data_IF_419008838707
#
_entry.id   IF_419008838707
#
_cell.length_a   1.000
_cell.length_b   1.000
_cell.length_c   1.000
_cell.angle_alpha   90.00
_cell.angle_beta   90.00
_cell.angle_gamma   90.00
#
_symmetry.space_group_name_H-M   'P 1'
#
loop_
_entity.id
_entity.type
_entity.pdbx_description
1 polymer ?
#
# COMPACT_ATOMS: atom_id res chain seq x y z
N UNK A 1 0.18 36.26 12.25
CA UNK A 1 1.28 34.42 12.37
C UNK A 1 1.48 34.45 10.46
N UNK A 2 2.06 33.81 10.27
CA UNK A 2 2.37 33.39 8.90
C UNK A 2 1.75 32.09 8.53
N UNK A 3 0.95 32.02 7.23
CA UNK A 3 0.32 30.89 6.82
C UNK A 3 1.06 30.01 6.75
N UNK A 4 0.42 28.78 6.95
CA UNK A 4 1.68 27.44 6.87
C UNK A 4 1.05 26.71 5.57
N UNK A 5 2.18 26.16 4.54
CA UNK A 5 2.43 25.69 3.53
C UNK A 5 2.09 24.27 3.56
N UNK A 6 1.59 23.33 2.95
CA UNK A 6 1.51 21.96 3.05
C UNK A 6 1.42 21.32 1.47
N UNK A 7 2.39 20.94 0.91
CA UNK A 7 2.64 20.29 -0.38
C UNK A 7 2.42 18.99 -0.03
N UNK A 8 1.59 18.67 -1.18
CA UNK A 8 1.17 16.92 -1.88
C UNK A 8 2.17 16.46 -3.08
N UNK A 9 2.58 15.24 -2.48
CA UNK A 9 3.56 14.38 -3.59
C UNK A 9 2.45 13.19 -3.76
N UNK A 10 1.67 12.71 -4.59
CA UNK A 10 1.44 11.68 -5.04
C UNK A 10 2.09 10.37 -6.16
N UNK A 11 2.04 9.03 -5.90
CA UNK A 11 2.42 7.91 -6.86
C UNK A 11 1.61 7.17 -7.35
N UNK A 12 1.56 5.91 -7.79
CA UNK A 12 0.89 4.74 -7.76
C UNK A 12 1.65 3.62 -8.65
N UNK A 13 2.05 2.12 -8.14
CA UNK A 13 2.41 1.15 -8.88
C UNK A 13 2.33 0.76 -9.78
N UNK A 14 0.79 0.80 -10.74
CA UNK A 14 0.50 0.33 -11.76
C UNK A 14 0.60 0.97 -13.06
N UNK A 15 1.23 0.41 -13.50
CA UNK A 15 2.20 0.36 -14.73
C UNK A 15 1.49 0.87 -16.37
N UNK A 16 0.21 -0.16 -15.88
CA UNK A 16 -0.47 -0.21 -17.32
C UNK A 16 -1.67 0.79 -17.28
N UNK A 17 -1.85 1.89 -15.78
CA UNK A 17 -2.97 2.54 -15.75
C UNK A 17 -1.80 3.86 -15.79
N UNK A 18 -0.86 4.25 -15.74
CA UNK A 18 0.03 5.35 -15.71
C UNK A 18 0.30 6.28 -16.70
N UNK A 19 -0.34 7.36 -16.65
CA UNK A 19 0.16 8.66 -17.47
C UNK A 19 0.93 8.65 -17.92
N UNK A 20 1.48 9.21 -19.28
CA UNK A 20 2.17 9.49 -20.02
C UNK A 20 1.77 11.17 -21.01
N UNK A 21 2.73 11.56 -21.67
CA UNK A 21 2.79 12.96 -22.97
C UNK A 21 1.67 12.22 -23.40
N UNK A 22 1.01 11.24 -23.89
CA UNK A 22 0.19 11.32 -24.41
C UNK A 22 -1.25 10.49 -24.07
N UNK A 23 -1.12 9.65 -22.83
CA UNK A 23 -2.31 9.04 -22.34
C UNK A 23 -2.15 9.67 -21.21
N UNK A 24 -4.18 9.78 -20.43
CA UNK A 24 -4.34 10.31 -18.63
C UNK A 24 -4.18 8.58 -18.12
N UNK A 25 -3.92 9.24 -17.13
CA UNK A 25 -3.55 8.08 -16.08
C UNK A 25 -3.08 8.29 -15.00
N UNK A 26 -2.76 7.15 -13.78
CA UNK A 26 -2.46 7.63 -12.62
C UNK A 26 -0.62 8.15 -12.64
N UNK A 27 -0.52 8.92 -11.90
CA UNK A 27 1.30 9.28 -11.67
C UNK A 27 2.13 8.52 -11.28
N UNK A 28 2.71 7.67 -11.96
CA UNK A 28 3.96 6.27 -12.19
C UNK A 28 4.38 6.82 -10.54
N UNK A 29 4.62 5.85 -10.06
CA UNK A 29 5.34 5.50 -8.97
C UNK A 29 6.49 5.09 -8.74
N UNK A 30 7.34 6.37 -9.40
CA UNK A 30 9.41 6.40 -10.13
C UNK A 30 9.92 6.84 -8.91
N UNK A 31 10.71 6.64 -7.97
CA UNK A 31 11.57 6.72 -6.95
C UNK A 31 12.12 8.25 -7.19
N UNK A 32 12.50 8.10 -8.51
CA UNK A 32 13.81 9.72 -8.44
C UNK A 32 13.11 10.80 -8.84
N UNK A 33 11.66 10.89 -9.76
CA UNK A 33 10.74 11.67 -9.56
C UNK A 33 10.12 11.44 -8.24
N UNK A 34 9.70 11.09 -7.43
CA UNK A 34 9.28 11.42 -6.61
C UNK A 34 10.20 11.77 -5.17
N UNK A 35 11.26 11.49 -5.09
CA UNK A 35 12.17 12.10 -4.55
C UNK A 35 12.77 13.99 -4.82
N UNK A 36 12.87 13.96 -6.45
CA UNK A 36 12.94 15.00 -6.45
C UNK A 36 11.94 16.18 -6.49
N UNK A 37 10.70 15.31 -6.46
CA UNK A 37 9.21 16.43 -5.92
C UNK A 37 9.12 16.66 -4.85
N UNK A 38 9.61 15.82 -3.79
CA UNK A 38 9.88 15.90 -2.21
C UNK A 38 10.96 16.63 -1.65
N UNK A 39 11.88 16.97 -2.58
CA UNK A 39 13.07 17.73 -2.23
C UNK A 39 12.26 19.61 -2.63
N UNK A 40 11.95 19.33 -4.24
CA UNK A 40 11.88 20.58 -4.71
C UNK A 40 10.56 20.87 -3.54
N UNK A 41 9.27 20.65 -3.15
CA UNK A 41 8.36 21.61 -3.10
C UNK A 41 9.32 21.26 -0.88
N UNK A 42 9.95 20.54 -0.34
CA UNK A 42 10.42 20.94 0.80
C UNK A 42 11.24 22.20 0.89
N UNK A 43 11.45 23.02 -0.03
CA UNK A 43 12.42 24.36 -0.19
C UNK A 43 11.29 25.33 -0.24
N UNK A 44 9.89 25.17 -0.50
CA UNK A 44 8.96 25.63 -0.35
C UNK A 44 7.42 26.05 0.54
N UNK A 45 7.32 24.45 0.88
CA UNK A 45 6.68 24.61 1.87
C UNK A 45 6.99 24.08 3.10
N UNK A 46 6.19 24.50 4.25
CA UNK A 46 6.87 24.20 5.42
C UNK A 46 6.64 22.39 5.96
N UNK A 47 5.33 21.79 4.94
CA UNK A 47 5.28 20.54 5.09
C UNK A 47 5.42 19.54 4.09
N UNK A 48 5.40 18.51 3.46
CA UNK A 48 5.73 17.55 2.59
C UNK A 48 4.70 16.30 2.67
N UNK A 49 3.71 16.25 2.62
CA UNK A 49 3.25 14.33 2.45
C UNK A 49 2.84 13.80 1.28
N UNK A 50 3.24 12.59 1.74
CA UNK A 50 3.49 11.91 0.48
C UNK A 50 2.37 11.17 0.03
N UNK A 51 1.88 10.97 -0.66
CA UNK A 51 0.30 10.24 -0.46
C UNK A 51 0.72 8.76 -1.75
N UNK A 52 0.66 7.41 -1.72
CA UNK A 52 1.13 6.46 -2.28
C UNK A 52 0.03 5.68 -2.71
N UNK A 53 -0.28 4.95 -3.80
CA UNK A 53 -1.48 3.70 -4.36
C UNK A 53 -0.90 2.87 -4.14
N UNK A 54 -0.39 1.63 -3.71
CA UNK A 54 0.46 0.50 -4.01
C UNK A 54 0.71 -0.42 -2.94
N UNK A 55 1.15 -1.47 -3.62
CA UNK A 55 1.96 -3.05 -2.51
C UNK A 55 0.73 -4.00 -2.82
N UNK A 56 0.44 -4.85 -2.23
CA UNK A 56 -0.37 -6.32 -2.57
C UNK A 56 -1.40 -6.02 -2.13
N UNK A 57 -2.66 -6.25 -2.30
CA UNK A 57 -3.64 -6.45 -2.33
C UNK A 57 -4.47 -7.42 -1.33
N UNK A 58 -4.78 -6.94 -0.49
CA UNK A 58 -5.67 -7.70 0.93
C UNK A 58 -4.35 -8.90 1.56
N UNK A 59 -3.10 -8.20 1.88
CA UNK A 59 -2.21 -8.87 2.66
C UNK A 59 -1.92 -7.93 3.81
N UNK A 60 -2.48 -7.94 4.67
CA UNK A 60 -1.82 -7.44 6.22
C UNK A 60 -0.66 -6.89 6.51
N UNK A 61 0.83 -7.29 5.99
CA UNK A 61 1.92 -6.43 5.87
C UNK A 61 1.89 -5.97 4.70
N UNK A 62 2.84 -4.83 4.78
CA UNK A 62 3.89 -4.52 3.44
C UNK A 62 4.64 -5.69 3.19
N UNK A 63 5.24 -5.15 1.86
CA UNK A 63 5.95 -5.78 1.58
C UNK A 63 7.31 -5.01 1.81
N UNK A 64 8.70 -5.86 2.11
CA UNK A 64 10.19 -4.95 2.77
C UNK A 64 10.47 -4.53 1.66
N UNK A 65 10.49 -4.10 0.62
CA UNK A 65 10.54 -3.84 -0.28
C UNK A 65 10.11 -2.02 -0.07
N UNK A 66 8.25 -1.98 0.52
CA UNK A 66 7.69 -1.04 0.36
C UNK A 66 7.97 -0.31 1.58
N UNK A 67 8.30 -0.89 3.05
CA UNK A 67 8.68 -0.27 3.98
C UNK A 67 9.94 0.50 3.79
N UNK A 68 11.22 -0.18 2.95
CA UNK A 68 12.41 0.77 2.70
C UNK A 68 12.04 1.76 1.46
N UNK A 69 11.35 1.79 0.88
CA UNK A 69 10.67 2.93 -0.14
C UNK A 69 9.78 3.86 0.49
N UNK A 70 8.92 3.90 1.11
CA UNK A 70 8.56 4.66 2.31
C UNK A 70 9.64 5.54 3.24
N UNK A 71 10.40 4.47 4.49
CA UNK A 71 11.52 5.22 4.91
C UNK A 71 12.61 6.02 4.27
N UNK A 72 12.69 5.69 2.62
CA UNK A 72 13.21 6.08 2.01
C UNK A 72 12.90 7.78 1.50
N UNK A 73 11.89 7.89 1.28
CA UNK A 73 11.01 9.19 0.93
C UNK A 73 11.17 10.08 2.21
N UNK A 74 10.97 9.73 3.29
CA UNK A 74 11.14 10.41 4.68
C UNK A 74 12.45 10.83 4.91
N UNK A 75 13.43 10.35 4.65
CA UNK A 75 14.98 10.33 4.69
C UNK A 75 15.27 11.59 3.14
N UNK A 76 14.40 11.53 2.52
CA UNK A 76 14.33 12.83 1.28
C UNK A 76 13.76 14.14 1.44
N UNK A 77 13.07 14.10 2.59
CA UNK A 77 12.17 15.43 3.58
C UNK A 77 10.85 15.19 3.50
N UNK A 78 10.06 14.02 3.16
CA UNK A 78 8.65 13.81 3.20
C UNK A 78 8.36 13.98 4.91
N UNK A 79 7.92 14.96 4.90
CA UNK A 79 7.28 14.80 6.80
C UNK A 79 6.28 13.89 7.25
N UNK A 80 5.26 12.91 5.85
CA UNK A 80 4.57 11.85 6.50
C UNK A 80 4.54 11.28 4.77
N UNK A 81 3.91 9.99 5.34
CA UNK A 81 4.16 9.15 4.03
C UNK A 81 2.36 8.22 4.00
N UNK A 82 1.69 8.32 3.15
CA UNK A 82 0.19 8.20 3.82
C UNK A 82 0.19 6.83 2.05
N UNK A 83 -0.10 5.69 2.81
CA UNK A 83 -0.25 4.53 1.37
C UNK A 83 -2.11 4.09 1.68
N UNK A 84 -2.02 3.70 0.35
CA UNK A 84 -3.40 2.81 0.34
C UNK A 84 -3.01 1.84 -1.08
N UNK A 85 -4.40 1.19 -1.12
CA UNK A 85 -3.93 0.21 -2.09
C UNK A 85 -4.44 -0.95 -1.78
N UNK A 86 -3.81 -1.75 -0.24
CA UNK A 86 -4.01 -3.06 -0.22
C UNK A 86 -5.98 -3.40 0.36
N UNK A 87 -6.50 -2.57 0.50
CA UNK A 87 -7.25 -2.28 0.57
C UNK A 87 -8.06 -3.48 2.21
N UNK A 88 -7.14 -3.65 2.85
CA UNK A 88 -7.37 -3.73 4.49
C UNK A 88 -6.16 -2.29 5.05
N UNK A 89 -6.56 -2.39 6.60
CA UNK A 89 -5.93 -1.82 7.54
C UNK A 89 -4.27 -2.52 7.68
N UNK A 90 -3.16 -1.51 7.29
CA UNK A 90 -2.35 -2.26 7.75
C UNK A 90 -1.37 -1.44 8.86
N UNK A 91 0.44 -1.99 9.84
CA UNK A 91 0.65 -1.23 10.73
C UNK A 91 1.12 0.09 10.39
N UNK A 92 1.25 0.98 11.23
CA UNK A 92 1.67 2.20 10.72
C UNK A 92 3.26 2.50 11.75
N UNK A 93 3.92 3.57 11.45
CA UNK A 93 5.43 3.69 12.07
C UNK A 93 5.63 5.17 12.58
N UNK A 94 6.40 5.53 13.42
CA UNK A 94 7.19 6.73 13.81
C UNK A 94 8.51 6.43 13.11
N UNK A 95 8.54 6.81 12.11
CA UNK A 95 10.00 6.91 11.43
C UNK A 95 11.05 7.96 11.66
N UNK A 96 12.11 8.40 12.09
CA UNK A 96 12.41 9.69 12.21
C UNK A 96 11.93 10.59 13.22
N UNK A 97 10.89 10.18 14.03
CA UNK A 97 9.71 11.44 14.40
C UNK A 97 8.39 11.90 13.43
N UNK A 98 8.73 10.91 12.04
CA UNK A 98 7.70 11.01 11.06
C UNK A 98 6.67 9.80 10.80
N UNK A 99 5.56 10.26 10.90
CA UNK A 99 4.17 9.03 10.56
C UNK A 99 4.31 8.14 8.92
N UNK A 100 4.89 7.47 8.97
CA UNK A 100 4.39 6.44 8.00
C UNK A 100 3.05 5.53 7.89
N UNK A 101 2.32 5.54 7.32
CA UNK A 101 0.85 4.51 7.44
C UNK A 101 1.24 4.22 6.31
N UNK A 102 1.00 2.63 6.20
CA UNK A 102 1.08 1.50 5.23
C UNK A 102 -0.04 1.55 4.32
N UNK A 103 -1.14 1.61 5.25
CA UNK A 103 -2.53 1.26 4.25
C UNK A 103 -3.49 1.31 5.47
N UNK A 104 -4.62 2.39 4.86
CA UNK A 104 -5.78 2.76 5.44
C UNK A 104 -7.41 1.91 5.31
N UNK A 105 -7.02 0.76 4.75
CA UNK A 105 -8.11 0.25 4.42
C UNK A 105 -9.12 1.15 3.19
N UNK A 106 -10.66 0.61 3.61
CA UNK A 106 -11.20 0.74 2.88
C UNK A 106 -12.07 2.34 3.21
N UNK A 107 -12.98 3.45 2.72
CA UNK A 107 -13.73 4.21 3.05
C UNK A 107 -14.92 3.71 2.42
N UNK A 108 -15.17 4.61 1.32
CA UNK A 108 -16.53 5.05 0.52
C UNK A 108 -16.18 4.03 -0.60
N UNK A 109 -16.22 2.50 -0.63
CA UNK A 109 -15.53 1.96 -1.59
C UNK A 109 -16.93 0.57 -1.73
N UNK A 110 -17.45 0.17 -2.89
CA UNK A 110 -17.83 -0.99 -3.53
C UNK A 110 -17.25 -2.37 -3.06
N UNK A 111 -17.74 -2.67 -1.99
CA UNK A 111 -17.17 -4.14 -1.64
C UNK A 111 -17.92 -5.26 -2.28
N UNK A 112 -17.68 -5.46 -3.37
CA UNK A 112 -18.13 -6.69 -4.11
C UNK A 112 -17.49 -7.96 -4.34
N UNK A 113 -17.95 -9.03 -5.35
CA UNK A 113 -17.39 -10.63 -4.74
C UNK A 113 -15.70 -10.90 -4.96
N UNK A 114 -15.06 -9.69 -5.47
CA UNK A 114 -13.48 -9.46 -5.65
C UNK A 114 -12.90 -9.28 -4.42
N UNK A 115 -13.44 -8.14 -3.52
CA UNK A 115 -13.12 -7.69 -2.36
C UNK A 115 -13.98 -8.61 -1.02
N UNK A 116 -15.07 -9.21 -1.20
CA UNK A 116 -16.26 -9.81 -0.26
C UNK A 116 -15.31 -11.32 0.52
N UNK A 117 -14.71 -11.67 0.00
CA UNK A 117 -13.80 -12.86 0.27
C UNK A 117 -13.25 -12.62 1.43
N UNK A 118 -12.59 -11.80 1.72
CA UNK A 118 -11.51 -10.92 2.70
C UNK A 118 -11.89 -10.01 3.83
N UNK A 119 -12.36 -10.60 5.13
CA UNK A 119 -13.22 -9.79 5.94
C UNK A 119 -12.53 -8.60 6.26
N UNK A 120 -10.95 -8.62 5.89
CA UNK A 120 -10.78 -7.07 6.84
C UNK A 120 -11.28 -5.78 5.57
N UNK A 121 -11.12 -6.03 4.80
CA UNK A 121 -11.83 -5.14 3.59
C UNK A 121 -12.80 -4.44 4.15
N UNK A 122 -13.77 -4.81 5.18
CA UNK A 122 -15.08 -4.44 5.70
C UNK A 122 -14.28 -2.92 6.53
N UNK A 123 -13.00 -2.93 6.82
CA UNK A 123 -12.88 -1.77 7.91
C UNK A 123 -11.46 -0.89 7.21
N UNK A 124 -11.53 0.25 7.48
CA UNK A 124 -10.67 1.58 7.53
C UNK A 124 -10.20 2.32 8.22
N UNK A 125 -9.72 3.22 8.30
CA UNK A 125 -9.02 4.17 9.41
C UNK A 125 -9.13 5.94 8.70
N UNK A 126 -9.51 6.60 9.31
CA UNK A 126 -9.53 8.20 9.54
C UNK A 126 -7.94 8.27 10.21
N UNK A 127 -7.33 8.90 9.62
CA UNK A 127 -5.70 9.44 10.04
C UNK A 127 -5.66 10.73 10.29
N UNK A 128 -5.72 11.76 11.29
CA UNK A 128 -5.72 12.59 12.07
C UNK A 128 -3.76 12.87 12.13
N UNK A 129 -3.47 14.14 10.95
CA UNK A 129 -2.04 14.24 11.20
C UNK A 129 -2.03 15.91 12.58
N UNK A 130 -0.65 15.71 13.23
CA UNK A 130 -0.60 17.14 13.86
C UNK A 130 0.15 17.52 12.88
N UNK A 131 0.22 18.83 12.64
CA UNK A 131 0.98 19.49 11.89
C UNK A 131 2.09 20.76 12.85
N UNK A 132 2.95 19.53 13.81
CA UNK A 132 4.04 20.64 14.61
C UNK A 132 5.46 20.60 13.95
N UNK A 133 6.29 20.79 14.84
CA UNK A 133 7.89 20.60 14.68
C UNK A 133 8.32 19.52 13.77
N UNK A 134 7.67 18.65 14.32
CA UNK A 134 7.43 17.43 13.33
C UNK A 134 6.08 17.03 13.44
N UNK A 135 5.73 16.53 11.64
CA UNK A 135 4.71 15.99 11.79
C UNK A 135 3.89 14.94 12.24
N UNK A 136 2.79 14.32 13.06
CA UNK A 136 2.58 12.90 13.70
C UNK A 136 1.24 12.81 13.77
N UNK A 137 1.06 11.26 14.01
CA UNK A 137 -0.18 11.02 14.14
C UNK A 137 -0.73 11.64 15.06
N UNK A 138 -2.20 12.25 15.14
CA UNK A 138 -2.75 13.00 15.94
C UNK A 138 -4.04 11.83 16.94
N UNK A 139 -4.59 11.29 15.71
CA UNK A 139 -5.95 10.10 16.33
C UNK A 139 -5.89 9.73 14.86
N UNK A 140 -6.12 8.01 15.24
CA UNK A 140 -6.85 7.17 14.06
C UNK A 140 -7.68 7.11 14.80
N UNK A 141 -8.96 7.03 13.91
CA UNK A 141 -10.82 6.56 13.70
C UNK A 141 -10.92 5.29 12.85
N UNK A 142 -11.04 4.12 13.57
CA UNK A 142 -11.56 2.83 12.95
C UNK A 142 -13.08 3.20 12.24
N UNK A 143 -13.29 2.92 11.02
CA UNK A 143 -14.17 3.03 10.35
C UNK A 143 -14.74 1.40 9.94
N UNK A 144 -16.29 1.14 10.36
CA UNK A 144 -16.62 -0.16 9.43
C UNK A 144 -16.92 0.50 7.86
N UNK A 145 -17.06 -0.69 7.03
CA UNK A 145 -17.70 -0.07 5.51
C UNK A 145 -18.90 -0.81 5.63
N UNK A 146 -20.25 0.00 5.55
CA UNK A 146 -21.52 -0.76 5.43
C UNK A 146 -21.56 -1.47 3.72
N UNK A 147 -21.88 -2.88 3.97
CA UNK A 147 -21.92 -3.54 2.73
C UNK A 147 -23.33 -3.31 1.67
N UNK A 148 -24.33 -2.79 2.48
CA UNK A 148 -25.72 -2.24 1.41
C UNK A 148 -25.19 -1.46 1.32
N UNK A 149 -24.34 -0.07 1.33
CA UNK A 149 -24.38 0.95 0.92
C UNK A 149 -23.64 1.50 0.80
N UNK A 150 -22.27 0.72 0.75
CA UNK A 150 -20.77 0.74 0.28
C UNK A 150 -20.29 2.28 1.04
N UNK A 151 -20.31 2.43 2.36
CA UNK A 151 -20.67 4.00 3.09
C UNK A 151 -19.81 3.62 4.45
N UNK A 152 -19.16 4.46 4.95
CA UNK A 152 -18.21 4.36 6.22
C UNK A 152 -19.69 4.42 7.04
N UNK A 153 -19.71 3.45 8.77
CA UNK A 153 -20.61 3.39 9.24
C UNK A 153 -19.42 3.05 10.92
N UNK A 154 -20.17 2.95 11.97
CA UNK A 154 -19.32 2.86 13.02
C UNK A 154 -18.97 1.74 13.41
N UNK A 155 -18.37 1.33 13.91
CA UNK A 155 -17.97 0.26 14.71
C UNK A 155 -18.73 -0.06 15.51
N UNK A 156 -19.29 -1.42 15.69
CA UNK A 156 -19.78 -2.31 17.02
C UNK A 156 -18.94 -1.91 18.01
N UNK A 157 -19.10 -2.04 19.60
CA UNK A 157 -18.12 -1.59 20.53
C UNK A 157 -17.33 -2.68 20.68
N UNK A 158 -17.56 -3.89 20.54
CA UNK A 158 -16.94 -4.95 20.03
C UNK A 158 -15.39 -5.39 18.94
N UNK A 159 -16.13 -4.49 18.04
CA UNK A 159 -15.07 -4.06 16.67
C UNK A 159 -13.91 -3.18 16.93
N UNK A 160 -14.60 -1.82 17.81
CA UNK A 160 -13.58 -0.52 17.70
C UNK A 160 -11.92 -1.27 18.90
N UNK A 161 -12.90 -2.13 19.44
CA UNK A 161 -11.20 -2.72 20.36
C UNK A 161 -10.55 -4.01 19.77
N UNK A 162 -10.83 -4.53 18.89
CA UNK A 162 -10.32 -5.08 18.32
C UNK A 162 -9.52 -4.77 16.98
N UNK A 163 -9.80 -3.25 16.08
CA UNK A 163 -9.42 -3.07 15.37
C UNK A 163 -8.07 -2.18 15.69
N UNK A 164 -8.34 -1.53 17.19
CA UNK A 164 -7.42 -1.08 17.70
C UNK A 164 -6.44 -1.92 17.89
N UNK A 165 -6.47 -2.63 18.48
CA UNK A 165 -5.31 -3.92 19.27
C UNK A 165 -4.74 -4.31 17.60
N UNK A 166 -5.27 -4.57 16.74
CA UNK A 166 -4.86 -5.30 15.62
C UNK A 166 -4.22 -4.13 14.62
N UNK A 167 -4.20 -3.05 14.75
CA UNK A 167 -3.15 -1.92 14.18
C UNK A 167 -1.60 -2.07 15.49
N UNK A 168 -2.08 -1.65 16.22
CA UNK A 168 -1.29 -2.05 17.89
C UNK A 168 -0.10 -3.39 16.89
N UNK A 169 -0.75 -4.45 16.88
CA UNK A 169 0.28 -5.71 16.39
C UNK A 169 0.68 -5.31 15.27
N UNK A 170 0.05 -4.83 13.93
CA UNK A 170 0.84 -4.60 12.81
C UNK A 170 1.51 -3.79 13.01
N UNK A 171 1.36 -2.58 13.68
CA UNK A 171 2.32 -1.58 13.68
C UNK A 171 3.93 -2.13 14.83
N UNK A 172 3.29 -3.12 15.54
CA UNK A 172 4.48 -3.66 16.28
C UNK A 172 5.80 -4.56 15.47
N UNK A 173 4.87 -5.41 14.15
CA UNK A 173 5.34 -6.11 13.71
C UNK A 173 6.21 -5.41 12.71
N UNK A 174 6.05 -3.72 12.30
CA UNK A 174 7.52 -3.41 11.09
C UNK A 174 8.29 -3.32 11.99
N UNK A 175 8.62 -3.50 12.93
CA UNK A 175 9.87 -3.34 13.93
C UNK A 175 10.60 -4.47 13.72
N UNK A 176 9.84 -5.66 13.26
CA UNK A 176 10.33 -7.21 13.54
C UNK A 176 10.64 -7.60 11.54
N UNK A 177 11.81 -7.38 11.08
CA UNK A 177 12.18 -7.77 9.45
C UNK A 177 11.72 -9.62 9.04
N UNK A 178 11.66 -10.11 10.34
CA UNK A 178 11.84 -11.40 10.47
C UNK A 178 9.98 -12.16 9.70
N UNK A 179 9.41 -11.42 10.63
CA UNK A 179 7.84 -11.53 10.36
C UNK A 179 7.39 -10.64 8.83
N UNK A 180 8.28 -9.40 8.41
CA UNK A 180 7.33 -8.69 7.34
C UNK A 180 7.95 -9.76 5.76
N UNK A 181 9.41 -10.43 6.36
CA UNK A 181 9.72 -11.16 5.47
C UNK A 181 9.01 -12.54 5.33
N UNK A 182 8.58 -12.86 6.15
CA UNK A 182 7.62 -14.09 6.55
C UNK A 182 6.76 -14.14 5.42
N UNK A 183 5.56 -13.11 5.96
CA UNK A 183 4.71 -12.73 5.49
C UNK A 183 4.55 -12.23 3.83
N UNK A 184 5.92 -11.52 3.59
CA UNK A 184 6.31 -11.51 2.24
C UNK A 184 6.08 -12.36 1.33
N UNK A 185 7.46 -13.29 1.88
CA UNK A 185 7.47 -14.84 1.51
C UNK A 185 5.59 -15.66 1.17
N UNK A 186 5.14 -16.05 2.05
CA UNK A 186 3.76 -16.27 2.27
C UNK A 186 3.29 -16.14 0.77
N UNK A 187 2.76 -14.37 1.08
CA UNK A 187 2.45 -13.68 -0.40
C UNK A 187 2.43 -13.83 -1.70
N UNK A 188 4.44 -13.79 -1.70
CA UNK A 188 4.57 -14.53 -3.32
C UNK A 188 4.38 -15.55 -3.54
N UNK A 189 4.36 -16.41 -2.74
CA UNK A 189 4.20 -17.78 -2.89
C UNK A 189 2.83 -18.17 -3.41
N UNK A 190 1.53 -17.38 -2.69
CA UNK A 190 0.62 -17.60 -3.62
C UNK A 190 0.05 -16.69 -4.77
N UNK A 191 0.53 -15.54 -4.89
CA UNK A 191 1.00 -15.12 -5.67
C UNK A 191 1.07 -15.86 -7.03
N UNK A 192 2.22 -16.74 -6.82
CA UNK A 192 2.56 -17.39 -7.95
C UNK A 192 1.88 -18.85 -8.38
N UNK A 193 1.65 -19.42 -6.97
CA UNK A 193 0.42 -20.15 -7.39
C UNK A 193 -0.75 -20.53 -7.73
N UNK A 194 -1.47 -19.01 -8.00
CA UNK A 194 -2.52 -18.20 -8.64
C UNK A 194 -2.30 -17.96 -9.90
N UNK A 195 -1.20 -17.42 -10.39
CA UNK A 195 0.04 -17.96 -12.14
C UNK A 195 0.07 -19.04 -12.48
N UNK A 196 0.15 -20.08 -11.42
CA UNK A 196 0.22 -21.15 -12.13
C UNK A 196 -0.66 -21.99 -12.50
N UNK A 197 -2.00 -22.08 -11.58
CA UNK A 197 -3.26 -22.11 -11.84
C UNK A 197 -3.54 -21.70 -13.19
N UNK A 198 -3.81 -20.34 -13.42
CA UNK A 198 -4.35 -19.61 -14.13
C UNK A 198 -3.91 -19.82 -15.56
N UNK A 199 -2.65 -20.33 -15.40
CA UNK A 199 -1.58 -20.68 -16.60
C UNK A 199 -2.62 -22.14 -17.28
N UNK A 200 -2.56 -23.17 -15.77
CA UNK A 200 -2.74 -24.05 -16.11
C UNK A 200 -4.22 -24.49 -16.67
N UNK A 201 -5.20 -23.81 -16.55
CA UNK A 201 -6.98 -23.58 -17.17
C UNK A 201 -6.72 -22.78 -18.17
N UNK A 202 -5.54 -21.92 -18.35
CA UNK A 202 -5.44 -21.30 -20.12
C UNK A 202 -4.62 -22.02 -20.81
N UNK A 203 -3.85 -23.09 -20.77
CA UNK A 203 -3.46 -24.53 -21.01
C UNK A 203 -4.73 -25.18 -21.50
N UNK A 204 -5.39 -25.38 -20.67
CA UNK A 204 -7.03 -26.46 -21.40
C UNK A 204 -8.04 -25.55 -21.88
N UNK A 205 -8.11 -24.33 -21.71
CA UNK A 205 -8.74 -23.49 -23.38
C UNK A 205 -8.58 -22.99 -24.01
N UNK A 206 -7.31 -22.67 -23.99
CA UNK A 206 -6.63 -21.52 -25.10
C UNK A 206 -5.54 -22.28 -25.46
N UNK A 207 -4.84 -23.13 -25.58
CA UNK A 207 -3.67 -24.11 -26.02
C UNK A 207 -2.34 -23.58 -25.41
N UNK A 208 -1.27 -24.33 -25.75
CA UNK A 208 0.05 -23.91 -25.39
C UNK A 208 0.23 -22.15 -25.62
N UNK A 209 0.04 -21.82 -26.85
CA UNK A 209 0.77 -20.31 -27.38
C UNK A 209 0.01 -19.35 -26.49
N UNK A 210 -1.44 -19.46 -26.10
CA UNK A 210 -2.12 -18.29 -25.21
C UNK A 210 -0.90 -18.49 -23.79
N UNK A 211 -0.54 -19.88 -23.21
CA UNK A 211 0.18 -19.75 -21.78
C UNK A 211 1.85 -18.78 -22.27
N UNK A 212 2.55 -19.13 -23.09
CA UNK A 212 3.39 -18.70 -23.96
C UNK A 212 3.39 -17.02 -23.58
N UNK A 213 2.45 -16.16 -24.43
CA UNK A 213 1.99 -14.99 -24.35
C UNK A 213 1.86 -14.93 -22.77
N UNK A 214 1.13 -15.36 -22.42
CA UNK A 214 1.19 -14.97 -20.83
C UNK A 214 2.06 -14.74 -19.93
N UNK A 215 3.19 -15.87 -20.20
CA UNK A 215 4.42 -16.17 -19.58
C UNK A 215 5.11 -14.22 -19.75
N UNK A 216 5.04 -14.36 -21.28
CA UNK A 216 6.12 -13.41 -21.88
C UNK A 216 5.83 -12.18 -20.92
N UNK A 217 4.11 -11.50 -21.17
CA UNK A 217 3.86 -10.82 -20.32
C UNK A 217 3.65 -10.82 -18.92
N UNK A 218 3.98 -11.45 -18.03
CA UNK A 218 4.19 -11.92 -16.36
C UNK A 218 5.69 -11.62 -16.02
N UNK A 219 6.67 -12.04 -17.14
CA UNK A 219 8.43 -11.54 -16.74
C UNK A 219 8.05 -10.13 -17.22
N UNK A 220 7.95 -9.78 -18.27
CA UNK A 220 8.05 -8.28 -18.11
C UNK A 220 7.20 -7.24 -16.88
N UNK A 221 6.22 -7.82 -16.17
CA UNK A 221 5.72 -7.50 -15.33
C UNK A 221 6.77 -6.52 -14.40
N UNK A 222 6.44 -5.54 -13.43
CA UNK A 222 7.73 -5.61 -12.82
C UNK A 222 7.08 -6.13 -10.93
N UNK A 223 5.53 -6.16 -10.80
CA UNK A 223 5.21 -7.17 -9.81
C UNK A 223 5.57 -8.44 -9.58
N UNK A 224 5.52 -9.17 -11.16
CA UNK A 224 5.91 -10.18 -10.98
C UNK A 224 7.26 -10.68 -11.06
N UNK A 225 8.31 -9.34 -11.37
CA UNK A 225 9.35 -10.40 -11.13
C UNK A 225 9.81 -9.82 -9.39
N UNK A 226 9.44 -9.14 -8.91
CA UNK A 226 9.42 -8.65 -7.42
C UNK A 226 8.41 -10.18 -6.57
N UNK A 227 7.56 -10.41 -7.26
CA UNK A 227 7.24 -11.70 -6.24
C UNK A 227 7.80 -12.95 -6.72
N UNK A 228 8.54 -13.22 -7.70
CA UNK A 228 9.76 -14.37 -8.16
C UNK A 228 10.73 -13.77 -7.24
N UNK A 229 11.31 -12.65 -7.35
CA UNK A 229 12.52 -12.55 -6.31
C UNK A 229 11.74 -12.74 -4.81
N UNK A 230 10.68 -12.59 -4.63
CA UNK A 230 10.28 -12.72 -2.98
C UNK A 230 10.22 -14.07 -2.44
N UNK A 231 9.88 -15.20 -3.70
CA UNK A 231 10.09 -16.66 -3.11
C UNK A 231 11.48 -16.85 -3.37
N UNK A 232 12.62 -16.83 -4.47
CA UNK A 232 13.82 -17.26 -4.37
C UNK A 232 14.53 -16.74 -3.11
N UNK A 233 14.55 -15.18 -2.69
CA UNK A 233 15.20 -14.71 -1.67
C UNK A 233 14.69 -14.83 -0.19
N UNK A 234 13.86 -16.03 -0.30
CA UNK A 234 12.97 -15.96 0.90
C UNK A 234 12.32 -14.97 1.68
N UNK A 235 12.39 -13.43 1.17
CA UNK A 235 11.53 -12.46 1.47
C UNK A 235 12.87 -11.73 1.48
N UNK A 236 13.70 -11.29 1.71
CA UNK A 236 15.13 -10.38 1.45
C UNK A 236 15.07 -9.35 0.48
N UNK A 237 14.04 -9.52 -0.84
CA UNK A 237 14.31 -8.26 -1.57
C UNK A 237 12.60 -7.65 -1.36
#
# INVERSE_FOLDING_TARGET
>A
MRDRTVGFVCGAEFAYANATAHRFGSAPMDMARLVHQVQSLKKRCDFVIVILHADQEFVDHPSPRRVRFSRRLVDCGADAVIQHHPHVVQGMETYKGKTIAYSLGNWAFAIGEYQGGYQQTRYGAFLALELGPVVQAATVTHVAIDHQFHRPAELLPGEVRSQVQRLEELSADLKRPQVLRGSWRTTCRLALLDEAMGLYYMLRKNGPWACVKRIRHLVAEPLFRHQLLGVLTRGWL
#
